data_IF_585420305229
#
_entry.id   IF_585420305229
#
_cell.length_a   1.000
_cell.length_b   1.000
_cell.length_c   1.000
_cell.angle_alpha   90.00
_cell.angle_beta   90.00
_cell.angle_gamma   90.00
#
_symmetry.space_group_name_H-M   'P 1'
#
loop_
_entity.id
_entity.type
_entity.pdbx_description
1 polymer ?
#
# COMPACT_ATOMS: atom_id res chain seq x y z
N UNK A 1 -5.90 -16.91 -15.48
CA UNK A 1 -7.08 -16.96 -16.62
C UNK A 1 -6.70 -16.56 -18.11
N UNK A 2 -7.60 -17.84 -18.57
CA UNK A 2 -7.08 -17.29 -20.22
C UNK A 2 -8.56 -16.97 -20.37
N UNK A 3 -8.54 -16.21 -21.44
CA UNK A 3 -9.76 -15.91 -22.06
C UNK A 3 -9.93 -16.89 -24.14
N UNK A 4 -11.06 -17.30 -24.21
CA UNK A 4 -10.66 -17.74 -25.81
C UNK A 4 -12.20 -16.85 -26.46
N UNK A 5 -12.21 -16.27 -27.41
CA UNK A 5 -13.58 -15.93 -28.05
C UNK A 5 -13.71 -16.35 -29.51
N UNK A 6 -14.86 -16.96 -30.14
CA UNK A 6 -15.21 -17.78 -31.11
C UNK A 6 -16.08 -16.90 -32.03
N UNK A 7 -15.69 -17.03 -33.06
CA UNK A 7 -16.24 -16.13 -34.46
C UNK A 7 -17.98 -16.28 -34.26
N UNK A 8 -18.51 -17.51 -33.72
CA UNK A 8 -20.11 -17.43 -33.23
C UNK A 8 -20.37 -16.73 -31.92
N UNK A 9 -19.15 -15.84 -31.59
CA UNK A 9 -19.46 -15.08 -30.68
C UNK A 9 -19.84 -15.51 -28.96
N UNK A 10 -19.22 -16.88 -28.59
CA UNK A 10 -18.79 -17.13 -27.55
C UNK A 10 -17.79 -17.39 -26.90
N UNK A 11 -18.02 -16.82 -25.58
CA UNK A 11 -16.64 -16.35 -24.94
C UNK A 11 -16.63 -17.31 -23.69
N UNK A 12 -15.31 -17.83 -23.66
CA UNK A 12 -14.86 -19.02 -22.52
C UNK A 12 -13.55 -18.16 -21.77
N UNK A 13 -14.13 -18.36 -20.48
CA UNK A 13 -13.09 -18.05 -19.70
C UNK A 13 -12.40 -18.88 -18.60
N UNK A 14 -11.39 -19.30 -18.26
CA UNK A 14 -11.03 -20.61 -17.43
C UNK A 14 -9.64 -19.91 -16.59
N UNK A 15 -9.47 -20.95 -15.68
CA UNK A 15 -8.33 -20.83 -14.52
C UNK A 15 -7.00 -21.02 -15.94
N UNK A 16 -7.34 -22.04 -16.80
CA UNK A 16 -6.18 -22.27 -17.59
C UNK A 16 -6.88 -22.02 -19.04
N UNK A 17 -5.58 -22.26 -20.29
CA UNK A 17 -6.41 -22.85 -21.66
C UNK A 17 -6.59 -24.18 -21.96
N UNK A 18 -7.34 -24.02 -23.17
CA UNK A 18 -7.34 -25.78 -23.23
C UNK A 18 -8.98 -26.31 -22.79
N UNK A 19 -9.35 -26.02 -21.80
CA UNK A 19 -10.48 -26.71 -20.99
C UNK A 19 -11.42 -27.04 -21.91
N UNK A 20 -11.59 -26.08 -22.72
CA UNK A 20 -12.36 -26.70 -23.83
C UNK A 20 -12.23 -26.31 -24.91
N UNK A 21 -12.52 -27.74 -26.03
CA UNK A 21 -11.64 -28.00 -27.37
C UNK A 21 -12.77 -26.70 -28.50
N UNK A 22 -11.74 -26.44 -29.20
CA UNK A 22 -12.51 -26.07 -30.43
C UNK A 22 -11.85 -26.03 -31.53
N UNK A 23 -12.33 -26.23 -32.90
CA UNK A 23 -11.56 -26.27 -34.14
C UNK A 23 -10.76 -24.90 -34.16
N UNK A 24 -9.62 -25.10 -34.69
CA UNK A 24 -9.00 -23.57 -35.21
C UNK A 24 -9.80 -22.48 -35.86
N UNK A 25 -10.39 -22.94 -36.72
CA UNK A 25 -11.09 -22.13 -37.73
C UNK A 25 -12.14 -21.20 -36.29
N UNK A 26 -12.55 -21.61 -36.11
CA UNK A 26 -13.91 -20.99 -34.69
C UNK A 26 -13.51 -20.56 -34.14
N UNK A 27 -11.83 -19.91 -34.03
CA UNK A 27 -11.55 -19.14 -33.21
C UNK A 27 -10.95 -18.00 -33.19
N UNK A 28 -11.30 -16.67 -32.83
CA UNK A 28 -11.64 -15.58 -33.45
C UNK A 28 -10.30 -14.69 -32.40
N UNK A 29 -10.08 -15.16 -31.03
CA UNK A 29 -9.45 -14.01 -30.18
C UNK A 29 -8.54 -14.96 -29.11
N UNK A 30 -7.48 -15.56 -28.61
CA UNK A 30 -7.07 -15.96 -27.53
C UNK A 30 -6.27 -15.11 -26.59
N UNK A 31 -6.53 -14.97 -26.14
CA UNK A 31 -5.87 -13.78 -24.76
C UNK A 31 -5.61 -14.35 -23.20
N UNK A 32 -5.45 -13.48 -22.33
CA UNK A 32 -4.98 -13.70 -20.89
C UNK A 32 -5.42 -12.49 -20.21
N UNK A 33 -6.52 -12.21 -18.81
CA UNK A 33 -6.19 -11.27 -18.05
C UNK A 33 -4.69 -11.20 -17.53
N UNK A 34 -4.54 -9.64 -17.91
CA UNK A 34 -3.14 -9.39 -17.01
C UNK A 34 -4.27 -8.37 -15.69
N UNK A 35 -3.06 -8.03 -14.62
CA UNK A 35 -3.10 -7.22 -13.46
C UNK A 35 -3.75 -6.12 -13.82
N UNK A 36 -4.72 -5.99 -13.25
CA UNK A 36 -5.99 -4.62 -13.60
C UNK A 36 -6.40 -4.43 -14.65
N UNK A 37 -6.37 -5.43 -15.32
CA UNK A 37 -7.38 -5.09 -16.23
C UNK A 37 -8.16 -5.93 -16.73
N UNK A 38 -9.43 -4.98 -17.22
CA UNK A 38 -11.12 -6.04 -17.30
C UNK A 38 -11.77 -5.96 -18.44
N UNK A 39 -12.58 -6.86 -18.38
CA UNK A 39 -13.80 -7.04 -19.61
C UNK A 39 -15.08 -6.92 -19.18
N UNK A 40 -16.26 -6.56 -19.71
CA UNK A 40 -17.30 -7.56 -19.62
C UNK A 40 -18.17 -7.79 -20.72
N UNK A 41 -18.87 -8.70 -20.81
CA UNK A 41 -19.47 -9.37 -21.88
C UNK A 41 -21.35 -8.65 -21.57
N UNK A 42 -21.57 -8.04 -22.43
CA UNK A 42 -22.89 -7.56 -22.06
C UNK A 42 -24.04 -7.96 -23.02
N UNK A 43 -24.43 -8.91 -22.08
CA UNK A 43 -25.99 -9.82 -23.10
C UNK A 43 -26.96 -9.33 -23.11
N UNK A 44 -27.14 -8.18 -23.20
CA UNK A 44 -28.51 -6.93 -24.05
C UNK A 44 -28.09 -6.46 -24.78
N UNK A 45 -26.39 -5.76 -25.06
CA UNK A 45 -25.82 -4.76 -26.16
C UNK A 45 -25.33 -6.40 -27.43
N UNK A 46 -24.94 -7.47 -26.36
CA UNK A 46 -24.52 -8.88 -27.63
C UNK A 46 -23.25 -8.45 -27.30
N UNK A 47 -22.17 -7.93 -26.76
CA UNK A 47 -20.85 -7.10 -27.07
C UNK A 47 -20.15 -7.85 -26.14
N UNK A 48 -18.89 -7.54 -25.77
CA UNK A 48 -17.48 -7.33 -25.41
C UNK A 48 -17.19 -5.88 -25.25
N UNK A 49 -17.35 -5.26 -23.62
CA UNK A 49 -16.75 -4.28 -23.94
C UNK A 49 -15.42 -4.08 -22.78
N UNK A 50 -14.76 -3.45 -23.56
CA UNK A 50 -12.81 -3.67 -22.94
C UNK A 50 -13.02 -2.49 -21.93
N UNK A 51 -11.39 -3.07 -21.60
CA UNK A 51 -11.35 -2.62 -19.79
C UNK A 51 -11.38 -0.94 -20.23
N UNK A 52 -10.84 -0.29 -21.48
CA UNK A 52 -10.58 1.01 -21.69
C UNK A 52 -11.90 1.64 -21.63
N UNK A 53 -13.06 1.04 -22.36
CA UNK A 53 -14.30 1.23 -22.32
C UNK A 53 -15.21 1.20 -21.19
N UNK A 54 -15.05 0.76 -20.72
CA UNK A 54 -15.65 0.25 -19.22
C UNK A 54 -15.05 1.53 -18.14
N UNK A 55 -13.67 1.62 -17.54
CA UNK A 55 -13.06 2.38 -17.00
C UNK A 55 -13.41 4.16 -17.38
N UNK A 56 -13.58 4.35 -18.87
CA UNK A 56 -13.87 5.41 -19.45
C UNK A 56 -15.06 6.03 -19.30
N UNK A 57 -16.02 4.97 -19.13
CA UNK A 57 -17.44 5.28 -18.92
C UNK A 57 -17.51 5.92 -17.22
N UNK A 58 -17.13 5.11 -16.25
CA UNK A 58 -17.42 4.89 -14.88
C UNK A 58 -16.56 6.44 -14.54
N UNK A 59 -15.29 6.78 -15.39
CA UNK A 59 -14.52 7.83 -14.46
C UNK A 59 -14.81 8.90 -15.57
N UNK A 60 -16.02 9.34 -16.25
CA UNK A 60 -17.12 10.32 -16.96
C UNK A 60 -18.52 10.18 -16.33
N UNK A 61 -18.44 9.94 -14.86
CA UNK A 61 -19.96 9.52 -14.58
C UNK A 61 -20.38 11.13 -13.34
N UNK A 62 -19.50 11.24 -12.85
CA UNK A 62 -18.75 12.52 -11.97
C UNK A 62 -17.46 13.12 -12.68
N UNK A 63 -17.66 14.29 -11.67
CA UNK A 63 -16.60 15.25 -12.25
C UNK A 63 -15.30 14.89 -11.17
N UNK A 64 -14.61 13.78 -11.51
CA UNK A 64 -13.93 13.66 -10.53
C UNK A 64 -12.48 14.11 -10.07
N UNK A 65 -11.86 14.73 -11.76
CA UNK A 65 -11.17 15.42 -11.33
C UNK A 65 -11.45 16.66 -10.70
N UNK A 66 -12.24 17.64 -11.06
CA UNK A 66 -12.93 18.90 -10.43
C UNK A 66 -12.90 18.34 -8.32
N UNK A 67 -13.68 17.31 -8.44
CA UNK A 67 -13.50 16.80 -6.75
C UNK A 67 -12.34 16.40 -6.23
N UNK A 68 -11.48 16.62 -7.24
CA UNK A 68 -10.25 16.14 -6.27
C UNK A 68 -9.44 17.43 -6.39
N UNK A 69 -9.45 18.29 -7.26
CA UNK A 69 -8.51 19.99 -7.00
C UNK A 69 -9.27 20.42 -6.20
N UNK A 70 -10.77 20.38 -5.83
CA UNK A 70 -11.34 21.68 -4.85
C UNK A 70 -11.44 20.64 -3.61
N UNK A 71 -11.19 19.50 -2.99
CA UNK A 71 -11.52 19.49 -1.91
C UNK A 71 -10.26 18.48 -1.48
N UNK A 72 -9.13 18.15 -2.45
CA UNK A 72 -8.11 17.43 -2.12
C UNK A 72 -7.03 18.53 -1.10
N UNK A 73 -7.24 18.14 -0.01
CA UNK A 73 -6.07 18.54 1.09
C UNK A 73 -4.47 18.44 0.95
N UNK A 74 -3.93 19.02 0.05
CA UNK A 74 -2.05 19.15 0.15
C UNK A 74 -1.40 20.20 0.89
N UNK A 75 -0.83 19.71 2.25
CA UNK A 75 -0.24 20.41 2.67
C UNK A 75 1.34 20.61 1.81
N UNK A 76 1.70 22.08 1.64
CA UNK A 76 3.25 22.25 0.89
C UNK A 76 4.17 22.24 2.37
N UNK A 77 5.65 21.44 1.48
CA UNK A 77 6.89 21.34 2.83
C UNK A 77 6.99 20.39 3.94
N UNK A 78 6.00 19.62 3.57
CA UNK A 78 5.77 18.31 4.62
C UNK A 78 6.91 18.11 3.74
N UNK A 79 7.57 16.69 4.92
CA UNK A 79 8.66 16.24 4.35
C UNK A 79 9.59 16.63 3.59
N UNK A 80 9.84 18.06 4.12
CA UNK A 80 11.29 19.30 4.13
C UNK A 80 12.26 18.47 4.91
N UNK A 81 13.91 18.51 4.85
CA UNK A 81 14.53 18.37 5.74
C UNK A 81 14.20 18.85 7.01
N UNK A 82 14.51 18.18 7.85
CA UNK A 82 13.91 18.19 9.19
C UNK A 82 14.82 19.12 9.92
N UNK A 83 14.48 20.45 10.85
CA UNK A 83 15.43 21.20 11.14
C UNK A 83 15.87 20.46 12.30
N UNK A 84 17.15 21.05 13.01
CA UNK A 84 17.09 20.42 14.55
C UNK A 84 16.54 20.73 15.17
N UNK A 85 15.48 19.19 16.09
CA UNK A 85 15.15 19.94 17.07
C UNK A 85 15.36 20.42 18.23
N UNK A 86 15.25 21.78 18.93
CA UNK A 86 15.70 21.59 20.21
C UNK A 86 15.40 20.80 21.43
N UNK A 87 15.55 19.65 22.14
CA UNK A 87 15.40 18.75 22.78
C UNK A 87 16.58 19.52 24.09
N UNK A 88 15.66 18.99 25.38
CA UNK A 88 16.32 19.24 26.50
C UNK A 88 17.20 18.52 26.45
N UNK A 89 18.61 18.60 26.39
CA UNK A 89 19.61 17.57 26.40
C UNK A 89 19.75 17.04 28.08
N UNK A 90 19.30 17.69 29.08
CA UNK A 90 19.68 17.38 30.31
C UNK A 90 18.47 16.13 30.74
N UNK A 91 17.26 15.96 30.65
CA UNK A 91 16.43 15.04 30.15
C UNK A 91 16.44 14.09 29.38
N UNK A 92 16.98 14.18 28.14
CA UNK A 92 17.62 13.45 27.13
C UNK A 92 17.78 12.03 27.77
N UNK A 93 18.70 11.84 28.38
CA UNK A 93 19.11 10.22 28.41
C UNK A 93 18.00 9.80 29.82
N UNK A 94 17.84 10.78 30.83
CA UNK A 94 16.32 10.02 31.11
C UNK A 94 15.01 9.19 30.85
N UNK A 95 14.44 10.52 29.74
CA UNK A 95 13.69 9.91 28.58
C UNK A 95 13.99 8.70 27.27
N UNK A 96 15.21 8.48 27.35
CA UNK A 96 15.55 7.09 26.58
C UNK A 96 15.64 5.82 27.30
N UNK A 97 15.83 6.49 28.80
CA UNK A 97 15.76 5.05 29.95
C UNK A 97 14.12 4.62 29.77
N UNK A 98 13.71 5.80 30.23
CA UNK A 98 12.23 5.09 30.48
C UNK A 98 11.65 5.01 29.09
N UNK A 99 11.68 4.83 28.21
CA UNK A 99 11.60 4.23 27.23
C UNK A 99 11.78 3.09 26.46
N UNK A 100 13.30 2.53 27.28
CA UNK A 100 13.86 1.45 27.19
C UNK A 100 14.91 1.57 26.07
N UNK A 101 15.36 2.73 25.80
CA UNK A 101 16.34 2.71 24.84
C UNK A 101 17.48 2.35 25.47
N UNK A 102 18.58 1.30 24.86
CA UNK A 102 19.77 0.49 25.51
C UNK A 102 20.82 1.37 24.47
N UNK A 103 22.43 1.44 24.73
CA UNK A 103 23.63 1.63 24.30
C UNK A 103 23.36 1.03 22.81
N UNK A 104 22.95 -0.14 23.41
CA UNK A 104 23.05 -1.32 21.89
C UNK A 104 22.03 -1.05 21.20
N UNK A 105 20.76 -1.16 21.34
CA UNK A 105 19.60 -0.35 20.33
C UNK A 105 20.16 0.96 19.35
N UNK A 106 20.66 1.94 20.24
CA UNK A 106 21.31 2.98 19.26
C UNK A 106 22.52 2.94 18.95
N UNK A 107 23.24 2.08 19.13
CA UNK A 107 24.14 1.44 18.26
C UNK A 107 24.80 0.57 17.12
N UNK A 108 23.69 0.20 17.61
CA UNK A 108 23.23 -1.13 16.37
C UNK A 108 22.47 -1.15 15.32
N UNK A 109 21.18 -0.02 15.50
CA UNK A 109 19.81 -0.04 15.09
C UNK A 109 19.79 1.28 14.68
N UNK A 110 19.67 2.56 15.45
CA UNK A 110 19.10 3.88 14.85
C UNK A 110 20.52 4.23 14.13
N UNK A 111 21.91 4.33 14.47
CA UNK A 111 23.17 4.39 13.92
C UNK A 111 23.32 4.28 12.82
N UNK A 112 23.47 2.78 12.49
CA UNK A 112 23.39 2.22 10.90
C UNK A 112 22.15 3.12 10.07
N UNK A 113 20.94 3.15 10.75
CA UNK A 113 19.89 3.63 10.04
C UNK A 113 20.13 5.10 9.20
N UNK A 114 20.93 6.10 10.66
CA UNK A 114 20.60 7.38 10.60
C UNK A 114 21.97 7.92 9.08
N UNK A 115 22.86 6.83 9.41
CA UNK A 115 24.10 7.02 8.59
C UNK A 115 23.85 6.29 7.09
N UNK A 116 23.56 4.99 6.42
CA UNK A 116 23.57 4.57 5.68
C UNK A 116 21.70 4.77 4.66
N UNK A 117 21.04 5.20 5.81
CA UNK A 117 19.39 5.13 5.08
C UNK A 117 19.25 3.39 4.82
N UNK A 118 19.28 2.93 5.49
CA UNK A 118 19.13 1.68 5.26
C UNK A 118 18.91 1.04 7.27
N UNK A 119 18.27 -0.09 7.37
CA UNK A 119 18.18 -1.14 8.19
C UNK A 119 19.46 -1.73 8.77
N UNK A 120 19.88 -1.88 10.10
CA UNK A 120 20.93 -3.12 9.53
C UNK A 120 20.93 -4.06 9.59
N UNK A 121 22.06 -4.92 8.61
CA UNK A 121 21.45 -6.54 8.65
C UNK A 121 22.61 -7.13 9.80
N UNK A 122 21.95 -7.78 10.08
CA UNK A 122 22.23 -8.58 11.09
C UNK A 122 22.58 -10.36 10.54
N UNK A 123 23.09 -11.48 11.50
CA UNK A 123 22.87 -12.40 11.15
C UNK A 123 22.31 -13.67 12.78
N UNK A 124 22.48 -14.93 12.52
CA UNK A 124 22.27 -16.03 13.33
C UNK A 124 20.82 -16.21 13.97
N UNK A 125 20.34 -16.55 14.26
CA UNK A 125 19.11 -17.00 15.31
C UNK A 125 18.71 -15.79 16.43
N UNK A 126 17.30 -15.39 16.78
CA UNK A 126 17.06 -14.98 18.10
C UNK A 126 16.99 -15.89 19.37
N UNK A 127 18.19 -15.90 19.77
CA UNK A 127 18.16 -17.03 20.94
C UNK A 127 17.72 -16.05 22.56
N UNK A 128 16.86 -15.52 22.33
CA UNK A 128 16.80 -14.24 23.53
C UNK A 128 15.63 -14.83 24.07
N UNK A 129 14.60 -15.06 24.99
CA UNK A 129 13.70 -15.58 25.49
C UNK A 129 12.54 -14.87 25.12
N UNK A 130 11.26 -15.65 24.87
CA UNK A 130 10.20 -14.86 24.36
C UNK A 130 9.45 -13.85 25.24
N UNK A 131 9.16 -12.44 24.67
CA UNK A 131 9.28 -11.65 25.71
C UNK A 131 7.96 -12.12 26.55
N UNK A 132 7.10 -12.75 26.73
CA UNK A 132 6.10 -13.30 28.16
C UNK A 132 7.05 -14.08 28.69
N UNK A 133 8.40 -14.83 28.81
CA UNK A 133 9.19 -15.54 29.74
C UNK A 133 10.43 -14.43 29.90
N UNK A 134 10.59 -13.65 29.52
CA UNK A 134 12.38 -12.68 29.72
C UNK A 134 11.80 -12.78 31.11
N UNK A 135 13.18 -12.27 32.01
CA UNK A 135 13.43 -11.45 33.15
C UNK A 135 13.23 -10.07 33.19
N UNK A 136 13.49 -9.58 31.90
CA UNK A 136 14.04 -8.23 31.60
C UNK A 136 12.50 -7.73 31.16
N UNK A 137 12.45 -6.57 31.31
CA UNK A 137 11.15 -5.62 30.72
C UNK A 137 11.20 -5.94 29.51
N UNK A 138 10.27 -6.17 28.51
CA UNK A 138 10.21 -5.69 27.03
C UNK A 138 8.91 -5.27 26.85
N UNK A 139 9.73 -4.00 25.92
CA UNK A 139 8.43 -3.26 24.86
C UNK A 139 7.31 -3.86 24.40
N UNK A 140 5.94 -3.55 24.29
CA UNK A 140 5.04 -4.11 24.07
C UNK A 140 5.16 -4.38 22.87
N UNK A 141 5.90 -3.51 22.03
CA UNK A 141 5.95 -4.57 20.47
C UNK A 141 6.71 -5.55 20.17
N UNK A 142 7.67 -6.24 21.41
CA UNK A 142 8.00 -7.36 21.65
C UNK A 142 6.90 -8.62 21.29
N UNK A 143 5.79 -8.07 21.91
CA UNK A 143 4.82 -9.35 21.74
C UNK A 143 4.11 -9.29 20.70
N UNK A 144 4.30 -8.65 19.46
CA UNK A 144 3.40 -8.71 18.46
C UNK A 144 4.43 -9.16 17.50
N UNK A 145 4.11 -10.33 16.43
CA UNK A 145 4.68 -10.80 15.62
C UNK A 145 4.30 -10.57 14.11
N UNK A 146 4.79 -10.24 13.31
CA UNK A 146 4.88 -10.21 11.94
C UNK A 146 4.51 -11.57 11.19
N UNK A 147 3.08 -11.55 10.83
CA UNK A 147 2.55 -12.38 10.12
C UNK A 147 2.86 -12.50 8.53
N UNK A 148 3.50 -13.39 8.01
CA UNK A 148 3.58 -13.37 6.58
C UNK A 148 2.96 -14.23 6.07
N UNK A 149 2.99 -14.14 4.15
CA UNK A 149 2.43 -15.03 3.68
C UNK A 149 2.94 -16.26 3.65
N UNK A 150 2.62 -17.57 3.39
CA UNK A 150 2.93 -18.72 3.16
C UNK A 150 1.99 -19.78 2.13
N UNK A 151 2.46 -20.33 1.10
CA UNK A 151 1.97 -21.01 0.17
C UNK A 151 0.69 -20.52 -0.25
N UNK A 152 -0.99 -19.75 0.13
CA UNK A 152 -2.03 -19.39 0.19
C UNK A 152 -1.94 -18.48 -1.06
N UNK A 153 -0.50 -17.41 -0.27
CA UNK A 153 -0.60 -16.64 -1.51
C UNK A 153 1.21 -15.94 -1.66
N UNK A 154 1.88 -15.39 -2.88
CA UNK A 154 3.19 -15.42 -2.62
C UNK A 154 3.27 -13.79 -2.14
N UNK A 155 4.26 -13.29 -1.32
CA UNK A 155 4.85 -12.08 -0.94
C UNK A 155 5.22 -11.41 -2.23
N UNK A 156 5.11 -10.20 -2.03
CA UNK A 156 5.53 -9.22 -3.20
C UNK A 156 7.25 -8.73 -2.56
N UNK A 157 7.91 -8.86 -4.27
CA UNK A 157 9.58 -8.43 -3.79
C UNK A 157 9.20 -6.45 -4.11
N UNK A 158 9.79 -5.83 -2.29
CA UNK A 158 9.54 -4.62 -1.98
C UNK A 158 10.26 -3.63 -3.03
N UNK A 159 11.52 -4.50 -3.51
CA UNK A 159 12.87 -3.59 -4.45
C UNK A 159 12.17 -3.44 -6.19
N UNK A 160 12.16 -4.45 -6.13
CA UNK A 160 11.42 -4.38 -7.87
C UNK A 160 10.80 -4.65 -8.19
N UNK A 161 9.21 -4.75 -6.72
CA UNK A 161 7.86 -4.44 -7.64
C UNK A 161 7.38 -3.64 -7.10
N UNK A 162 8.16 -2.18 -6.51
CA UNK A 162 7.93 -1.37 -5.65
C UNK A 162 6.93 -0.51 -6.21
N UNK A 163 6.95 -0.46 -7.56
CA UNK A 163 5.97 0.32 -8.34
C UNK A 163 4.42 0.08 -8.00
N UNK A 164 3.96 -0.90 -7.65
CA UNK A 164 2.73 -1.11 -7.16
C UNK A 164 2.37 -1.20 -5.53
N UNK A 165 3.38 -0.98 -5.15
CA UNK A 165 3.19 -0.34 -3.66
C UNK A 165 3.07 1.02 -3.21
N UNK A 166 2.23 1.49 -2.38
CA UNK A 166 2.27 2.82 -1.95
C UNK A 166 2.33 2.66 -0.29
N UNK A 167 2.82 3.91 0.26
CA UNK A 167 2.72 4.06 1.78
C UNK A 167 1.99 5.28 1.81
N UNK A 168 1.37 6.02 1.06
CA UNK A 168 0.40 6.70 0.56
C UNK A 168 -0.88 6.64 1.66
N UNK A 169 -0.99 7.70 2.37
CA UNK A 169 -2.55 7.78 3.48
C UNK A 169 -3.46 8.78 2.96
N UNK A 170 -4.62 8.70 3.48
CA UNK A 170 -5.27 9.41 3.77
C UNK A 170 -6.57 10.12 5.03
N UNK A 171 -5.98 10.87 5.32
CA UNK A 171 -6.63 11.31 6.85
C UNK A 171 -7.59 12.24 7.10
N UNK A 172 -8.86 11.99 7.29
CA UNK A 172 -10.08 12.80 7.43
C UNK A 172 -11.00 12.07 8.03
N UNK A 173 -12.54 12.76 7.39
CA UNK A 173 -13.78 12.02 7.92
C UNK A 173 -14.09 11.06 6.44
N UNK A 174 -14.37 9.90 6.87
CA UNK A 174 -14.88 8.93 5.41
C UNK A 174 -16.50 9.18 5.99
N UNK A 175 -17.13 9.60 4.68
CA UNK A 175 -18.34 9.26 4.90
C UNK A 175 -19.06 8.21 4.23
N UNK A 176 -20.26 8.02 4.04
CA UNK A 176 -21.28 6.77 3.41
C UNK A 176 -20.32 5.84 2.42
N UNK A 177 -20.05 4.89 2.31
CA UNK A 177 -19.69 4.22 1.02
C UNK A 177 -20.52 4.08 0.07
N UNK A 178 -21.77 4.16 0.03
CA UNK A 178 -22.70 3.98 -0.78
C UNK A 178 -23.51 5.19 -1.68
N UNK A 179 -22.60 6.50 -1.28
CA UNK A 179 -22.95 7.80 -1.42
C UNK A 179 -21.66 7.93 -2.37
N UNK A 180 -21.66 9.08 -3.39
CA UNK A 180 -20.85 9.26 -4.13
C UNK A 180 -21.22 10.93 -4.20
N UNK A 181 -20.03 11.64 -3.61
CA UNK A 181 -20.14 13.37 -3.70
C UNK A 181 -18.40 14.00 -3.74
N UNK A 182 -18.62 14.85 -3.72
CA UNK A 182 -16.99 15.95 -3.70
C UNK A 182 -16.58 15.52 -1.82
N UNK A 183 -17.30 15.38 -1.02
CA UNK A 183 -17.30 15.75 0.27
C UNK A 183 -16.00 14.20 0.54
N UNK A 184 -16.27 12.96 -0.29
CA UNK A 184 -15.34 11.88 0.15
C UNK A 184 -14.30 12.47 -0.46
N UNK A 185 -13.54 13.47 -1.60
CA UNK A 185 -12.45 13.78 -1.91
C UNK A 185 -11.73 14.83 -0.58
N UNK A 186 -12.48 15.02 0.24
CA UNK A 186 -12.00 16.39 1.73
C UNK A 186 -11.00 15.44 2.82
N UNK A 187 -10.05 15.20 1.74
CA UNK A 187 -8.97 14.29 2.97
C UNK A 187 -7.47 15.02 2.54
N UNK A 188 -6.65 14.76 3.67
CA UNK A 188 -5.61 15.12 3.99
C UNK A 188 -4.80 14.29 3.51
N UNK A 189 -3.97 14.08 2.29
CA UNK A 189 -3.44 13.50 1.14
C UNK A 189 -1.87 13.52 1.91
N UNK A 190 -1.18 12.36 2.40
CA UNK A 190 0.10 12.19 3.21
C UNK A 190 0.89 11.09 2.76
N UNK A 191 2.13 11.93 1.61
CA UNK A 191 2.67 10.83 0.68
C UNK A 191 3.73 9.52 1.82
N UNK A 192 3.64 9.99 3.10
CA UNK A 192 4.26 8.60 3.92
C UNK A 192 3.63 8.76 4.76
N UNK A 193 4.01 7.28 5.81
CA UNK A 193 2.94 7.44 7.41
C UNK A 193 4.08 8.75 8.82
N UNK A 194 5.30 8.15 8.51
CA UNK A 194 6.12 9.04 9.18
C UNK A 194 6.46 10.40 9.26
N UNK A 195 6.18 11.16 10.16
CA UNK A 195 6.01 12.59 9.87
C UNK A 195 7.57 13.36 10.64
N UNK A 196 8.29 14.12 10.44
CA UNK A 196 9.09 14.68 11.42
C UNK A 196 7.76 16.07 12.32
N UNK A 197 9.08 16.30 13.17
CA UNK A 197 8.30 17.26 14.17
C UNK A 197 7.86 18.53 13.57
N UNK A 198 8.25 18.81 12.57
CA UNK A 198 7.86 19.99 12.06
C UNK A 198 7.07 19.58 11.27
N UNK A 199 6.79 18.56 10.84
CA UNK A 199 5.35 17.68 9.61
C UNK A 199 4.08 18.26 10.37
N UNK A 200 4.87 17.68 11.61
CA UNK A 200 3.28 17.24 12.98
C UNK A 200 2.94 18.80 13.60
N UNK A 201 3.84 20.02 13.78
CA UNK A 201 3.50 21.04 13.90
C UNK A 201 3.02 21.77 12.50
N UNK A 202 3.47 21.69 11.63
CA UNK A 202 2.25 21.85 10.22
C UNK A 202 0.82 21.81 10.35
N UNK A 203 0.75 20.11 10.67
CA UNK A 203 -0.82 19.94 11.27
C UNK A 203 -1.34 20.91 11.85
N UNK A 204 -1.06 20.95 13.28
CA UNK A 204 -1.64 21.81 14.00
C UNK A 204 -2.13 23.18 13.66
N UNK A 205 -0.98 23.98 13.15
CA UNK A 205 -1.26 25.07 12.35
C UNK A 205 -2.48 25.55 11.24
#
# INVERSE_FOLDING_TARGET
>A
MSLLVTTDGLVVMASEAGVVQFPPEKIQRKGRLQPGHMFLVDTVEGRIITDNEIKSKIARQRPYRRWLDQNKIELRGLFDVPKLVHTDTDTLAQRLRLFGYTREELKMILLPMALNAQEPVGSMGNDTPLAVLSDKQKLLFNYFKQLFAQVTNPAIDPLREGLVMSLMNFVGKKPNILDETPEHCRQLKLPHPILANEDIQRLYT
#
